data_IF_046617329115
#
_entry.id   IF_046617329115
#
_cell.length_a   1.000
_cell.length_b   1.000
_cell.length_c   1.000
_cell.angle_alpha   90.00
_cell.angle_beta   90.00
_cell.angle_gamma   90.00
#
_symmetry.space_group_name_H-M   'P 1'
#
loop_
_entity.id
_entity.type
_entity.pdbx_description
1 polymer ?
#
# COMPACT_ATOMS: atom_id res chain seq x y z
N UNK A 1 -18.66 -21.36 4.64
CA UNK A 1 -17.84 -21.61 5.35
C UNK A 1 -16.55 -20.91 4.82
N UNK A 2 -16.13 -19.55 5.06
CA UNK A 2 -14.99 -19.37 4.18
C UNK A 2 -13.36 -20.24 4.32
N UNK A 3 -12.71 -20.38 2.77
CA UNK A 3 -11.66 -21.68 3.23
C UNK A 3 -10.64 -20.24 4.09
N UNK A 4 -9.69 -21.13 4.81
CA UNK A 4 -8.90 -19.96 5.02
C UNK A 4 -7.88 -19.80 3.81
N UNK A 5 -7.73 -18.55 3.72
CA UNK A 5 -6.64 -18.22 2.65
C UNK A 5 -5.38 -19.05 2.81
N UNK A 6 -4.95 -19.97 1.48
CA UNK A 6 -3.65 -20.60 2.07
C UNK A 6 -2.48 -19.66 1.91
N UNK A 7 -1.50 -20.20 3.21
CA UNK A 7 -0.30 -19.72 3.79
C UNK A 7 0.79 -20.16 2.85
N UNK A 8 1.55 -19.00 2.95
CA UNK A 8 2.85 -18.55 1.92
C UNK A 8 3.68 -19.55 2.50
N UNK A 9 3.91 -20.88 2.26
CA UNK A 9 4.59 -22.25 2.32
C UNK A 9 5.22 -22.57 1.49
N UNK A 10 6.67 -23.32 1.74
CA UNK A 10 6.90 -23.83 0.71
C UNK A 10 7.08 -25.13 0.38
N UNK A 11 7.16 -26.07 -0.43
CA UNK A 11 7.39 -27.30 -0.54
C UNK A 11 8.42 -28.02 0.51
N UNK A 12 9.43 -27.12 1.35
CA UNK A 12 10.64 -27.69 2.05
C UNK A 12 10.55 -27.31 3.08
N UNK A 13 9.07 -26.79 3.56
CA UNK A 13 9.20 -25.61 4.83
C UNK A 13 8.54 -27.61 5.58
N UNK A 14 9.31 -27.80 6.75
CA UNK A 14 9.14 -28.73 7.88
C UNK A 14 7.39 -28.29 8.68
N UNK A 15 6.80 -29.88 8.60
CA UNK A 15 5.92 -30.25 8.99
C UNK A 15 5.83 -29.51 10.79
N UNK A 16 4.91 -28.62 11.08
CA UNK A 16 4.64 -27.98 11.95
C UNK A 16 3.94 -29.20 13.38
N UNK A 17 4.63 -29.58 14.23
CA UNK A 17 3.71 -30.65 15.21
C UNK A 17 3.15 -29.73 15.82
N UNK A 18 1.21 -30.32 16.52
CA UNK A 18 0.48 -29.37 16.71
C UNK A 18 1.13 -28.43 18.36
N UNK A 19 1.88 -29.38 18.90
CA UNK A 19 2.46 -29.13 19.94
C UNK A 19 3.03 -27.76 20.51
N UNK A 20 3.70 -27.10 19.28
CA UNK A 20 4.83 -26.20 18.90
C UNK A 20 3.67 -25.33 18.24
N UNK A 21 2.62 -25.48 17.35
CA UNK A 21 1.92 -24.75 16.44
C UNK A 21 1.37 -24.10 17.90
N UNK A 22 0.83 -24.47 18.83
CA UNK A 22 -0.02 -23.97 20.10
C UNK A 22 0.78 -23.04 20.88
N UNK A 23 2.26 -23.93 20.86
CA UNK A 23 3.10 -22.41 22.16
C UNK A 23 2.98 -21.21 21.00
N UNK A 24 3.37 -21.36 19.55
CA UNK A 24 3.66 -20.42 18.96
C UNK A 24 2.53 -19.11 18.56
N UNK A 25 1.01 -19.97 19.18
CA UNK A 25 0.24 -18.45 18.79
C UNK A 25 -0.14 -18.13 20.64
N UNK A 26 0.62 -18.60 21.57
CA UNK A 26 0.53 -18.14 22.88
C UNK A 26 1.69 -17.26 23.37
N UNK A 27 1.68 -16.69 24.28
CA UNK A 27 2.60 -15.27 24.79
C UNK A 27 2.96 -14.28 23.95
N UNK A 28 2.42 -13.79 22.97
CA UNK A 28 2.79 -12.58 22.14
C UNK A 28 2.23 -11.28 22.38
N UNK A 29 2.80 -10.27 22.92
CA UNK A 29 2.29 -8.96 23.20
C UNK A 29 1.23 -8.57 22.34
N UNK A 30 -0.13 -8.36 22.35
CA UNK A 30 -1.09 -7.76 21.77
C UNK A 30 -0.78 -6.08 22.28
N UNK A 31 -0.84 -5.33 21.39
CA UNK A 31 -0.46 -3.92 21.28
C UNK A 31 -0.79 -3.15 20.27
N UNK A 32 -2.02 -1.92 20.45
CA UNK A 32 -2.51 -1.09 19.54
C UNK A 32 -1.54 0.53 19.96
N UNK A 33 -1.05 0.97 18.76
CA UNK A 33 -0.35 1.93 18.77
C UNK A 33 -1.25 2.82 18.59
N UNK A 34 -1.04 4.11 19.05
CA UNK A 34 -1.41 4.88 19.21
C UNK A 34 -1.04 5.89 17.71
N UNK A 35 -1.50 5.91 16.62
CA UNK A 35 -0.45 6.10 15.50
C UNK A 35 -1.36 7.51 15.23
N UNK A 36 -0.62 8.55 14.90
CA UNK A 36 -0.86 10.03 14.67
C UNK A 36 -1.77 9.87 13.42
N UNK A 37 -2.87 10.66 13.20
CA UNK A 37 -3.65 11.14 11.91
C UNK A 37 -2.00 11.64 10.91
N UNK A 38 -2.32 11.17 9.73
CA UNK A 38 -1.38 11.07 8.85
C UNK A 38 -1.66 12.99 8.21
N UNK A 39 -0.74 13.61 7.55
CA UNK A 39 -1.29 14.99 6.92
C UNK A 39 -2.33 15.08 6.11
N UNK A 40 -1.66 13.90 5.37
CA UNK A 40 -2.91 14.13 4.26
C UNK A 40 -4.13 13.62 4.24
N UNK A 41 -4.48 13.36 5.43
CA UNK A 41 -5.74 12.42 5.63
C UNK A 41 -7.28 12.94 5.45
N UNK A 42 -6.90 14.54 5.58
CA UNK A 42 -8.44 15.07 5.51
C UNK A 42 -7.97 15.70 3.68
N UNK A 43 -6.98 16.11 3.12
CA UNK A 43 -7.30 15.79 1.96
C UNK A 43 -7.52 15.34 1.32
N UNK A 44 -7.12 14.07 1.72
CA UNK A 44 -7.55 12.44 0.79
C UNK A 44 -8.88 12.47 0.82
N UNK A 45 -9.75 12.78 1.86
CA UNK A 45 -11.13 12.65 2.09
C UNK A 45 -11.76 13.37 1.24
N UNK A 46 -11.36 14.69 0.85
CA UNK A 46 -11.62 15.94 -0.27
C UNK A 46 -11.53 15.40 -1.37
N UNK A 47 -10.29 14.62 -1.91
CA UNK A 47 -10.04 14.39 -3.16
C UNK A 47 -11.04 13.32 -3.57
N UNK A 48 -11.17 12.09 -2.48
CA UNK A 48 -12.58 11.17 -2.63
C UNK A 48 -13.89 11.09 -3.09
N UNK A 49 -13.89 12.30 -2.09
CA UNK A 49 -15.30 13.13 -2.35
C UNK A 49 -15.54 13.20 -3.64
N UNK A 50 -14.53 14.51 -4.14
CA UNK A 50 -14.34 14.92 -5.52
C UNK A 50 -14.48 13.86 -6.76
N UNK A 51 -13.86 12.76 -6.29
CA UNK A 51 -13.63 11.67 -7.58
C UNK A 51 -14.78 11.07 -7.34
N UNK A 52 -15.55 11.13 -6.09
CA UNK A 52 -16.87 9.97 -6.24
C UNK A 52 -17.71 11.22 -7.09
N UNK A 53 -18.06 12.37 -6.97
CA UNK A 53 -18.72 13.38 -7.36
C UNK A 53 -19.11 13.07 -9.14
N UNK A 54 -17.92 12.80 -9.57
CA UNK A 54 -17.83 12.53 -11.01
C UNK A 54 -18.28 11.29 -11.67
N UNK A 55 -18.92 10.66 -10.73
CA UNK A 55 -19.19 8.97 -10.99
C UNK A 55 -20.51 8.81 -10.02
N UNK A 56 -21.40 9.59 -10.44
CA UNK A 56 -22.06 9.48 -9.33
C UNK A 56 -23.26 7.62 -9.65
N UNK A 57 -23.15 7.28 -8.15
CA UNK A 57 -23.99 5.60 -8.29
C UNK A 57 -23.47 4.66 -9.13
N UNK A 58 -22.03 5.03 -8.97
CA UNK A 58 -20.61 4.24 -9.81
C UNK A 58 -19.66 3.62 -8.57
N UNK A 59 -19.19 2.44 -8.72
CA UNK A 59 -18.29 2.17 -7.71
C UNK A 59 -17.26 2.02 -8.09
N UNK A 60 -16.13 2.73 -7.32
CA UNK A 60 -14.81 3.46 -8.46
C UNK A 60 -13.33 2.34 -7.24
N UNK A 61 -12.86 1.39 -7.80
CA UNK A 61 -11.64 0.68 -7.43
C UNK A 61 -10.48 1.44 -7.64
N UNK A 62 -9.57 1.37 -6.52
CA UNK A 62 -8.29 1.42 -6.66
C UNK A 62 -7.48 0.66 -5.42
N UNK A 63 -6.44 -0.23 -6.68
CA UNK A 63 -5.44 -0.82 -5.48
C UNK A 63 -4.50 -0.54 -5.14
N UNK A 64 -4.04 -0.80 -4.25
CA UNK A 64 -2.61 -0.67 -3.65
C UNK A 64 -1.33 -1.41 -4.70
N UNK A 65 -2.40 -2.45 -5.38
CA UNK A 65 -1.08 -3.49 -5.86
C UNK A 65 -0.11 -4.07 -5.03
N UNK A 66 0.86 -5.11 -5.32
CA UNK A 66 1.31 -6.01 -4.64
C UNK A 66 2.81 -6.50 -4.51
N UNK A 67 3.47 -7.06 -4.12
CA UNK A 67 5.22 -7.07 -4.09
C UNK A 67 5.16 -7.85 -5.40
N UNK A 68 6.30 -7.05 -6.04
CA UNK A 68 7.00 -7.65 -7.18
C UNK A 68 8.38 -8.32 -7.27
N UNK A 69 8.38 -9.38 -7.81
CA UNK A 69 9.47 -10.42 -7.87
C UNK A 69 10.65 -10.16 -8.19
N UNK A 70 11.42 -9.50 -7.52
CA UNK A 70 13.02 -9.16 -8.09
C UNK A 70 13.88 -10.55 -8.09
N UNK A 71 14.16 -11.48 -7.63
CA UNK A 71 14.94 -12.87 -8.40
C UNK A 71 14.19 -13.72 -7.20
N UNK A 72 13.71 -14.84 -8.11
CA UNK A 72 12.76 -16.11 -7.22
C UNK A 72 11.81 -15.72 -5.64
N UNK A 73 12.45 -16.19 -4.63
CA UNK A 73 11.14 -15.84 -3.57
C UNK A 73 11.95 -14.14 -2.71
N UNK A 74 12.31 -13.54 -3.48
CA UNK A 74 12.71 -12.04 -2.71
C UNK A 74 12.09 -10.93 -3.85
N UNK A 75 11.29 -10.53 -2.95
CA UNK A 75 10.68 -8.75 -3.96
C UNK A 75 11.92 -8.05 -3.95
N UNK A 76 11.07 -6.45 -4.57
CA UNK A 76 11.39 -5.87 -4.50
C UNK A 76 10.81 -4.84 -3.58
N UNK A 77 11.55 -4.05 -2.76
CA UNK A 77 10.69 -3.04 -1.91
C UNK A 77 9.48 -2.81 -2.28
N UNK A 78 8.38 -2.43 -1.47
CA UNK A 78 6.82 -2.25 -2.06
C UNK A 78 6.63 -0.67 -1.98
N UNK A 79 6.18 -0.07 -3.09
CA UNK A 79 5.70 1.17 -3.44
C UNK A 79 4.02 0.71 -3.61
N UNK A 80 3.30 1.32 -3.33
CA UNK A 80 2.01 1.50 -3.48
C UNK A 80 1.46 1.97 -4.84
N UNK A 81 0.49 1.87 -5.34
CA UNK A 81 0.31 2.90 -6.75
C UNK A 81 -0.21 4.06 -6.35
N UNK A 82 0.14 5.09 -6.97
CA UNK A 82 0.07 6.48 -6.68
C UNK A 82 -1.13 7.19 -6.63
N UNK A 83 -1.86 6.60 -7.20
CA UNK A 83 -3.21 6.96 -7.27
C UNK A 83 -4.36 6.64 -6.09
N UNK A 84 -3.70 4.91 -5.79
CA UNK A 84 -4.45 4.60 -4.35
C UNK A 84 -3.74 5.47 -3.80
N UNK A 85 -2.69 5.70 -3.32
CA UNK A 85 -2.45 6.91 -2.16
C UNK A 85 -2.12 8.03 -2.02
N UNK A 86 -2.85 8.49 -3.13
CA UNK A 86 -3.30 10.03 -3.38
C UNK A 86 -4.56 10.37 -2.98
N UNK A 87 -5.54 9.43 -2.85
CA UNK A 87 -6.62 8.73 -2.70
C UNK A 87 -7.09 8.33 -1.30
N UNK A 88 -6.03 7.63 -0.86
CA UNK A 88 -6.16 7.28 0.26
C UNK A 88 -5.41 7.20 1.81
N UNK A 89 -4.05 7.75 1.08
CA UNK A 89 -2.76 8.13 1.78
C UNK A 89 -2.27 6.50 2.62
N UNK A 90 -2.87 5.50 2.35
CA UNK A 90 -2.09 4.35 2.66
C UNK A 90 -1.05 3.92 1.65
N UNK A 91 -0.43 2.86 2.02
CA UNK A 91 1.45 2.52 1.58
C UNK A 91 1.46 1.00 1.91
N UNK A 92 0.62 0.57 2.52
CA UNK A 92 0.40 -0.90 2.78
C UNK A 92 -0.24 -2.21 1.49
N UNK A 93 0.62 -2.76 1.38
CA UNK A 93 0.62 -3.56 -0.22
C UNK A 93 -0.80 -4.69 0.12
N UNK A 94 -1.37 -4.89 -0.98
CA UNK A 94 -2.41 -5.66 -0.95
C UNK A 94 -3.57 -5.01 -0.71
N UNK A 95 -3.62 -3.91 -0.21
CA UNK A 95 -4.56 -2.88 0.00
C UNK A 95 -5.83 -2.14 -1.54
N UNK A 96 -7.03 -2.19 -1.17
CA UNK A 96 -8.21 -1.62 -1.98
C UNK A 96 -9.10 -0.71 -1.43
N UNK A 97 -8.82 0.17 -1.79
CA UNK A 97 -9.51 1.97 -1.73
C UNK A 97 -11.15 1.49 -2.67
N UNK A 98 -12.20 1.32 -2.01
CA UNK A 98 -13.62 1.67 -2.72
C UNK A 98 -14.19 2.69 -2.23
N UNK A 99 -15.13 3.03 -3.34
CA UNK A 99 -15.82 4.54 -3.28
C UNK A 99 -17.32 3.84 -4.06
N UNK A 100 -17.83 4.12 -2.95
CA UNK A 100 -19.73 3.86 -3.38
C UNK A 100 -20.05 4.79 -2.72
N UNK A 101 -21.45 5.13 -3.46
CA UNK A 101 -22.63 6.36 -3.00
C UNK A 101 -21.83 7.33 -2.21
N UNK A 102 -20.93 7.74 -1.93
CA UNK A 102 -20.34 8.61 -1.65
C UNK A 102 -19.32 8.45 -0.23
N UNK A 103 -19.59 7.10 0.32
CA UNK A 103 -18.87 6.22 0.79
C UNK A 103 -17.54 5.77 0.73
N UNK A 104 -16.54 6.14 1.32
CA UNK A 104 -15.33 5.57 0.87
C UNK A 104 -14.85 4.12 2.29
N UNK A 105 -14.21 3.34 1.98
CA UNK A 105 -13.92 1.85 2.34
C UNK A 105 -12.59 1.42 2.05
N UNK A 106 -11.51 1.33 2.95
CA UNK A 106 -10.24 0.88 2.27
C UNK A 106 -10.46 -0.82 2.67
N UNK A 107 -10.07 -1.76 2.29
CA UNK A 107 -9.92 -2.96 2.39
C UNK A 107 -8.66 -3.21 2.60
N UNK A 108 -7.70 -3.90 3.86
CA UNK A 108 -7.25 -4.30 3.77
C UNK A 108 -6.47 -5.12 4.76
N UNK A 109 -5.31 -5.64 4.56
CA UNK A 109 -4.75 -6.92 5.48
C UNK A 109 -4.01 -6.18 6.97
N UNK A 110 -4.75 -6.47 7.96
CA UNK A 110 -4.33 -5.74 9.39
C UNK A 110 -3.25 -7.05 9.96
N UNK A 111 -2.64 -6.98 10.86
CA UNK A 111 -1.38 -7.45 11.56
C UNK A 111 -1.77 -9.16 11.51
N UNK A 112 -1.26 -9.97 11.47
CA UNK A 112 -1.49 -11.43 11.24
C UNK A 112 -2.49 -11.71 12.58
N UNK A 113 -3.27 -12.33 12.81
CA UNK A 113 -4.03 -13.74 13.39
C UNK A 113 -3.09 -14.08 14.55
N UNK A 114 -3.13 -14.11 16.00
CA UNK A 114 -2.40 -14.95 16.70
C UNK A 114 -3.22 -16.22 17.03
N UNK A 115 -4.71 -16.57 16.48
CA UNK A 115 -5.23 -17.36 16.62
C UNK A 115 -5.33 -18.62 15.38
N UNK A 116 -4.53 -17.99 14.79
CA UNK A 116 -4.02 -18.75 13.21
C UNK A 116 -2.55 -19.10 12.99
N UNK A 117 -2.03 -19.81 12.12
CA UNK A 117 -0.69 -20.06 12.18
C UNK A 117 -0.21 -19.17 11.07
N UNK A 118 -0.73 -18.09 10.85
CA UNK A 118 -0.34 -17.20 9.66
C UNK A 118 0.69 -16.00 9.98
N UNK A 119 0.52 -16.12 11.71
CA UNK A 119 1.62 -14.96 12.47
C UNK A 119 3.31 -15.58 12.43
N UNK A 120 3.44 -16.91 12.08
CA UNK A 120 4.84 -17.77 12.19
C UNK A 120 4.81 -18.33 10.76
N UNK A 121 4.04 -19.20 9.86
CA UNK A 121 4.21 -19.69 8.94
C UNK A 121 3.97 -19.28 7.46
N UNK A 122 3.47 -17.93 7.24
CA UNK A 122 2.97 -17.17 5.91
C UNK A 122 4.17 -15.92 6.20
N UNK A 123 5.42 -16.98 5.39
CA UNK A 123 6.39 -16.01 5.08
C UNK A 123 6.53 -14.96 4.49
N UNK A 124 5.06 -14.19 3.72
CA UNK A 124 5.18 -13.02 2.78
C UNK A 124 4.02 -12.14 4.23
N UNK A 125 3.73 -12.67 4.97
CA UNK A 125 2.29 -11.72 5.91
C UNK A 125 2.66 -12.25 7.31
N UNK A 126 3.79 -13.26 7.96
CA UNK A 126 3.62 -13.60 9.15
C UNK A 126 4.34 -12.52 10.08
N UNK A 127 3.87 -11.75 10.83
CA UNK A 127 4.50 -10.39 11.82
C UNK A 127 6.06 -11.31 12.09
N UNK A 128 6.14 -12.57 12.27
CA UNK A 128 7.08 -12.81 12.77
C UNK A 128 8.16 -12.93 11.89
N UNK A 129 8.38 -12.77 10.08
CA UNK A 129 9.06 -12.46 9.70
C UNK A 129 8.74 -11.52 8.88
N UNK A 130 7.56 -10.70 8.64
CA UNK A 130 7.92 -9.55 7.49
C UNK A 130 7.39 -8.41 8.60
N UNK A 131 7.54 -8.51 9.54
CA UNK A 131 7.15 -7.62 10.77
C UNK A 131 5.79 -7.16 11.16
N UNK A 132 5.61 -5.82 11.70
CA UNK A 132 4.10 -5.69 12.35
C UNK A 132 3.41 -5.10 11.30
N UNK A 133 2.35 -5.21 10.74
CA UNK A 133 1.24 -4.38 9.60
C UNK A 133 0.40 -3.61 10.96
N UNK A 134 0.16 -2.74 10.34
CA UNK A 134 -0.71 -1.79 11.61
C UNK A 134 -2.22 -2.70 11.43
N UNK A 135 -3.05 -2.46 12.54
CA UNK A 135 -4.54 -2.97 12.70
C UNK A 135 -5.68 -2.38 11.84
N UNK A 136 -6.39 -2.80 11.53
CA UNK A 136 -7.68 -1.77 11.12
C UNK A 136 -8.26 -0.55 11.59
N UNK A 137 -8.18 -0.85 13.13
CA UNK A 137 -7.79 0.02 13.56
C UNK A 137 -7.09 1.00 13.65
N UNK A 138 -6.32 0.73 13.56
CA UNK A 138 -4.62 1.75 13.53
C UNK A 138 -4.34 2.38 12.36
N UNK A 139 -5.34 1.50 11.02
CA UNK A 139 -5.07 2.19 9.80
C UNK A 139 -6.00 3.75 9.46
N UNK A 140 -7.28 2.77 10.26
CA UNK A 140 -8.84 4.04 10.06
C UNK A 140 -8.65 5.07 10.97
N UNK A 141 -8.14 5.23 12.53
CA UNK A 141 -7.46 6.14 13.11
C UNK A 141 -6.60 7.35 12.42
N UNK A 142 -5.63 6.57 11.72
CA UNK A 142 -4.16 7.60 11.01
C UNK A 142 -4.73 7.82 10.09
N UNK A 143 -5.66 7.33 9.26
CA UNK A 143 -6.05 7.87 7.52
C UNK A 143 -7.65 8.45 7.60
N UNK A 144 -8.01 8.12 8.65
CA UNK A 144 -9.58 8.90 8.78
C UNK A 144 -10.56 8.52 7.60
N UNK A 145 -10.03 6.87 7.28
CA UNK A 145 -11.22 6.19 6.38
C UNK A 145 -11.56 4.92 7.37
N UNK A 146 -13.14 4.66 6.54
CA UNK A 146 -13.13 3.23 7.48
C UNK A 146 -12.18 1.81 6.76
N UNK A 147 -11.87 1.06 7.09
CA UNK A 147 -10.92 -0.28 7.23
C UNK A 147 -11.46 -1.34 7.32
N UNK A 148 -12.07 -1.93 6.48
CA UNK A 148 -12.46 -3.69 6.57
C UNK A 148 -11.70 -4.58 6.10
N UNK A 149 -11.59 -5.94 6.23
CA UNK A 149 -10.89 -6.47 6.17
C UNK A 149 -10.88 -7.16 4.87
N UNK A 150 -9.51 -7.46 4.16
CA UNK A 150 -9.37 -7.52 2.62
C UNK A 150 -10.34 -8.95 1.84
N UNK A 151 -10.77 -10.02 2.92
CA UNK A 151 -11.58 -10.67 2.59
C UNK A 151 -13.14 -10.79 2.48
N UNK A 152 -13.11 -9.63 2.88
CA UNK A 152 -14.57 -8.26 2.64
C UNK A 152 -14.74 -8.07 1.07
N UNK A 153 -13.77 -8.02 0.46
CA UNK A 153 -13.55 -7.05 -0.93
C UNK A 153 -14.49 -7.67 -1.64
N UNK A 154 -14.49 -8.99 -2.20
CA UNK A 154 -15.01 -10.08 -3.19
C UNK A 154 -16.62 -9.67 -2.79
N UNK A 155 -17.00 -10.09 -1.99
CA UNK A 155 -18.29 -9.48 -1.16
C UNK A 155 -18.75 -8.30 -1.91
N UNK A 156 -17.99 -6.92 -1.41
CA UNK A 156 -18.21 -5.67 -1.54
C UNK A 156 -18.13 -5.50 -3.17
N UNK A 157 -17.48 -6.00 -4.26
CA UNK A 157 -17.47 -5.91 -5.14
C UNK A 157 -18.63 -6.48 -6.42
N UNK A 158 -18.52 -7.53 -5.60
CA UNK A 158 -20.02 -8.64 -6.04
C UNK A 158 -21.27 -8.03 -5.89
N UNK A 159 -21.79 -7.20 -4.28
CA UNK A 159 -22.82 -6.99 -3.79
C UNK A 159 -23.30 -5.84 -4.76
N UNK A 160 -22.67 -5.39 -5.24
CA UNK A 160 -23.03 -3.24 -5.59
C UNK A 160 -24.36 -3.35 -6.90
N UNK A 161 -25.00 -4.70 -6.60
CA UNK A 161 -26.42 -4.47 -7.48
C UNK A 161 -26.04 -4.41 -9.28
N UNK A 162 -26.36 -3.36 -9.70
CA UNK A 162 -26.63 -2.77 -11.34
C UNK A 162 -25.52 -1.60 -11.09
N UNK A 163 -25.01 -1.74 -10.34
CA UNK A 163 -23.98 -0.04 -10.74
C UNK A 163 -22.75 -0.20 -10.97
N UNK A 164 -22.16 0.57 -12.43
CA UNK A 164 -20.86 0.58 -12.73
C UNK A 164 -19.79 0.14 -12.10
N UNK A 165 -19.36 -0.58 -12.17
CA UNK A 165 -17.97 -0.60 -11.70
C UNK A 165 -16.55 0.01 -12.31
N UNK A 166 -15.84 0.85 -12.19
CA UNK A 166 -14.84 1.38 -12.47
C UNK A 166 -13.70 0.74 -11.84
N UNK A 167 -12.48 0.18 -12.50
CA UNK A 167 -11.31 -0.41 -11.60
C UNK A 167 -10.08 0.74 -12.34
N UNK A 168 -8.84 0.71 -11.37
CA UNK A 168 -7.61 1.12 -11.74
C UNK A 168 -6.52 -0.18 -11.91
N UNK A 169 -7.06 -0.52 -13.75
CA UNK A 169 -6.62 -1.91 -13.76
C UNK A 169 -5.48 -2.14 -14.06
N UNK A 170 -4.49 -2.86 -13.99
CA UNK A 170 -3.06 -3.60 -14.10
C UNK A 170 -2.30 -3.22 -13.12
N UNK A 171 -3.12 -2.49 -11.39
CA UNK A 171 -2.28 -2.67 -11.29
C UNK A 171 -2.10 -3.65 -9.88
N UNK A 172 -3.64 -4.31 -9.59
CA UNK A 172 -3.28 -5.91 -8.82
C UNK A 172 -4.33 -6.69 -9.52
N UNK A 173 -3.42 -8.09 -10.16
CA UNK A 173 -3.94 -9.17 -11.20
C UNK A 173 -5.10 -9.73 -10.31
N UNK A 174 -4.37 -9.70 -8.82
CA UNK A 174 -6.35 -10.10 -7.84
C UNK A 174 -7.39 -9.60 -8.37
N UNK A 175 -7.18 -7.72 -8.00
CA UNK A 175 -9.00 -7.35 -8.57
C UNK A 175 -8.86 -6.72 -9.67
N UNK A 176 -8.17 -7.26 -10.68
CA UNK A 176 -8.64 -7.23 -12.00
C UNK A 176 -9.66 -8.69 -12.36
N UNK A 177 -9.24 -9.49 -11.62
CA UNK A 177 -9.92 -11.21 -12.01
C UNK A 177 -11.16 -11.34 -10.82
N UNK A 178 -11.51 -10.15 -10.56
CA UNK A 178 -12.77 -10.09 -9.11
C UNK A 178 -13.98 -9.36 -9.96
N UNK A 179 -13.79 -8.44 -10.86
CA UNK A 179 -14.04 -7.55 -11.62
C UNK A 179 -14.79 -7.80 -13.12
N UNK A 180 -15.50 -7.74 -13.74
CA UNK A 180 -15.61 -7.91 -15.36
C UNK A 180 -14.94 -6.71 -16.02
N UNK A 181 -13.89 -6.64 -16.95
CA UNK A 181 -13.20 -6.10 -17.54
C UNK A 181 -14.30 -4.95 -18.67
N UNK A 182 -14.36 -3.21 -17.82
CA UNK A 182 -15.38 -2.87 -19.45
C UNK A 182 -13.91 -1.73 -19.99
N UNK A 183 -13.25 -1.85 -20.19
CA UNK A 183 -11.93 -0.99 -21.17
C UNK A 183 -12.15 -0.07 -20.99
N UNK A 184 -13.73 0.59 -21.50
CA UNK A 184 -13.86 1.83 -21.77
C UNK A 184 -14.40 3.05 -20.41
N UNK A 185 -14.46 2.26 -19.14
CA UNK A 185 -14.79 2.30 -17.85
C UNK A 185 -13.57 2.62 -16.80
N UNK A 186 -12.94 1.76 -17.33
CA UNK A 186 -11.28 1.82 -17.14
C UNK A 186 -10.23 2.47 -17.19
N UNK A 187 -10.08 2.99 -18.59
CA UNK A 187 -9.32 3.79 -19.52
C UNK A 187 -9.79 5.58 -18.89
N UNK A 188 -11.30 5.51 -18.66
CA UNK A 188 -12.13 6.94 -18.57
C UNK A 188 -11.56 7.20 -16.90
N UNK A 189 -11.85 6.25 -15.88
CA UNK A 189 -11.19 6.26 -14.72
C UNK A 189 -9.57 6.90 -14.34
N UNK A 190 -8.79 5.70 -15.07
CA UNK A 190 -7.26 6.12 -15.33
C UNK A 190 -7.49 7.50 -16.03
N UNK A 191 -7.58 8.10 -16.93
CA UNK A 191 -7.72 9.35 -17.02
C UNK A 191 -8.03 10.26 -16.06
N UNK A 192 -9.10 10.47 -15.58
CA UNK A 192 -9.71 10.83 -14.52
C UNK A 192 -8.31 11.29 -13.05
N UNK A 193 -8.52 9.59 -12.91
CA UNK A 193 -7.10 9.99 -11.78
C UNK A 193 -6.03 10.34 -11.98
N UNK A 194 -5.54 10.59 -13.29
CA UNK A 194 -4.50 11.26 -13.33
C UNK A 194 -4.47 12.79 -13.71
N UNK A 195 -5.64 13.37 -13.99
CA UNK A 195 -6.21 14.79 -14.16
C UNK A 195 -6.15 15.27 -12.82
N UNK A 196 -6.86 14.58 -11.92
CA UNK A 196 -6.81 15.29 -10.68
C UNK A 196 -5.61 15.15 -9.83
N UNK A 197 -4.61 15.00 -10.10
CA UNK A 197 -3.27 14.53 -9.50
C UNK A 197 -2.12 15.73 -10.44
N UNK A 198 -3.10 16.38 -11.41
CA UNK A 198 -2.19 17.05 -12.32
C UNK A 198 -2.07 18.54 -11.68
N UNK A 199 -2.90 19.20 -10.61
CA UNK A 199 -2.59 20.76 -10.47
C UNK A 199 -2.35 20.18 -8.67
N UNK A 200 -1.36 20.50 -8.34
CA UNK A 200 -1.06 20.39 -7.08
C UNK A 200 -1.36 21.43 -5.83
N UNK A 201 -2.60 20.63 -4.38
CA UNK A 201 -2.22 22.14 -3.79
C UNK A 201 -1.36 22.30 -3.03
N UNK A 202 -1.59 23.08 -1.74
CA UNK A 202 -0.43 23.62 -0.99
C UNK A 202 0.44 22.59 -0.14
N UNK A 203 -0.28 21.51 0.23
CA UNK A 203 0.41 20.54 0.84
C UNK A 203 1.12 20.05 -0.05
N UNK A 204 1.11 19.35 -1.26
CA UNK A 204 1.78 18.64 -2.33
C UNK A 204 2.85 19.57 -2.67
N UNK A 205 2.48 20.84 -2.92
CA UNK A 205 3.82 21.70 -3.41
C UNK A 205 4.68 21.66 -2.37
N UNK A 206 4.46 22.09 -1.20
CA UNK A 206 5.31 21.63 0.17
C UNK A 206 6.38 20.72 0.00
N UNK A 207 5.34 19.63 0.13
CA UNK A 207 6.23 18.20 -0.20
C UNK A 207 6.95 17.98 -0.88
N UNK A 208 6.69 18.86 -2.16
CA UNK A 208 7.99 18.59 -3.48
C UNK A 208 8.92 19.39 -3.23
N UNK A 209 8.76 20.78 -2.29
CA UNK A 209 9.71 21.72 -2.24
C UNK A 209 10.70 21.09 -0.97
N UNK A 210 10.32 20.40 0.08
CA UNK A 210 11.09 19.59 0.71
C UNK A 210 12.02 18.41 -0.13
N UNK A 211 11.62 17.77 -0.92
CA UNK A 211 12.02 16.75 -1.64
C UNK A 211 13.21 17.66 -2.95
N UNK A 212 13.02 18.36 -3.63
CA UNK A 212 13.88 19.36 -4.08
C UNK A 212 15.21 19.82 -2.69
N UNK A 213 15.06 20.51 -2.07
CA UNK A 213 15.77 21.13 -1.57
C UNK A 213 16.40 19.69 -0.65
N UNK A 214 16.34 18.65 -0.38
CA UNK A 214 16.91 17.49 0.38
C UNK A 214 17.64 17.10 -1.25
N UNK A 215 16.93 16.93 -2.02
CA UNK A 215 17.74 16.29 -3.72
C UNK A 215 18.89 17.97 -3.44
N UNK A 216 18.85 18.79 -3.56
CA UNK A 216 19.56 19.89 -3.76
C UNK A 216 20.84 19.99 -2.71
N UNK A 217 21.10 19.47 -1.76
CA UNK A 217 21.90 19.32 -0.70
C UNK A 217 22.76 17.94 -0.95
N UNK A 218 21.62 16.49 -1.48
CA UNK A 218 22.52 15.23 -2.25
C UNK A 218 23.11 16.06 -3.23
N UNK A 219 23.32 16.83 -4.43
CA UNK A 219 24.30 17.00 -5.29
C UNK A 219 24.80 17.97 -4.94
N UNK A 220 24.86 18.59 -4.02
CA UNK A 220 26.08 19.88 -3.31
C UNK A 220 27.46 18.50 -2.08
N UNK A 221 26.77 17.38 -2.22
CA UNK A 221 27.51 16.35 -1.47
C UNK A 221 28.21 15.52 -2.78
N UNK A 222 27.57 15.55 -3.56
CA UNK A 222 28.03 14.81 -5.06
C UNK A 222 29.67 15.96 -5.58
N UNK A 223 29.00 17.33 -5.51
CA UNK A 223 30.15 18.23 -6.03
C UNK A 223 31.26 18.24 -4.93
N UNK A 224 30.99 18.37 -3.29
CA UNK A 224 32.39 18.11 -2.54
C UNK A 224 33.45 17.15 -2.49
N UNK A 225 32.46 15.59 -3.02
CA UNK A 225 32.99 14.16 -3.08
C UNK A 225 33.59 13.93 -4.82
N UNK A 226 33.49 15.43 -5.82
CA UNK A 226 34.13 14.90 -7.10
C UNK A 226 34.81 14.11 -6.95
N UNK A 227 35.53 14.78 -7.03
CA UNK A 227 37.64 14.25 -7.29
C UNK A 227 37.70 12.77 -6.55
N UNK A 228 37.12 12.18 -5.57
CA UNK A 228 37.19 10.70 -5.34
C UNK A 228 36.33 9.78 -6.35
N UNK A 229 36.12 10.44 -7.74
CA UNK A 229 35.34 8.98 -8.87
C UNK A 229 36.63 8.96 -9.14
N UNK A 230 37.44 9.58 -9.42
CA UNK A 230 38.75 9.16 -10.08
C UNK A 230 39.70 7.81 -9.35
N UNK A 231 39.22 7.45 -7.93
CA UNK A 231 39.83 6.63 -7.06
C UNK A 231 38.98 5.28 -6.87
N UNK A 232 37.67 5.49 -7.05
CA UNK A 232 36.33 4.99 -6.78
C UNK A 232 35.63 4.91 -8.32
N UNK A 233 35.19 5.40 -8.65
CA UNK A 233 34.42 5.56 -10.09
C UNK A 233 33.34 5.88 -9.54
N UNK A 234 32.02 5.98 -10.30
CA UNK A 234 30.80 6.82 -10.55
C UNK A 234 30.17 6.29 -9.39
N UNK A 235 29.73 5.18 -9.43
CA UNK A 235 29.34 4.29 -7.73
C UNK A 235 29.71 5.49 -6.23
N UNK A 236 30.76 6.07 -6.03
CA UNK A 236 30.94 6.74 -5.33
C UNK A 236 30.06 7.95 -4.99
N UNK A 237 29.82 8.70 -6.20
CA UNK A 237 29.10 9.69 -6.12
C UNK A 237 27.37 9.39 -5.96
N UNK A 238 26.87 8.56 -6.76
CA UNK A 238 26.21 7.40 -6.42
C UNK A 238 25.62 7.01 -4.78
N UNK A 239 26.45 6.36 -4.36
CA UNK A 239 26.85 6.18 -2.96
C UNK A 239 26.16 7.36 -1.91
N UNK A 240 27.09 8.32 -2.40
CA UNK A 240 26.54 9.81 -1.36
C UNK A 240 25.74 10.38 -1.85
N UNK A 241 25.10 10.52 -2.94
CA UNK A 241 23.71 10.59 -3.01
C UNK A 241 22.54 10.18 -2.52
N UNK A 242 22.63 8.85 -2.24
CA UNK A 242 21.80 7.94 -1.98
C UNK A 242 22.20 8.01 -0.26
N UNK A 243 22.99 8.11 0.37
CA UNK A 243 23.28 8.54 1.98
C UNK A 243 22.26 9.56 2.11
N UNK A 244 22.42 10.72 1.69
CA UNK A 244 21.64 11.86 1.63
C UNK A 244 20.29 11.76 1.73
N UNK A 245 19.65 10.89 0.22
CA UNK A 245 18.14 10.39 0.26
C UNK A 245 17.54 9.74 1.54
N UNK A 246 18.67 8.50 2.08
CA UNK A 246 18.42 7.47 3.34
C UNK A 246 18.35 8.86 4.46
N UNK A 247 18.95 9.66 4.64
CA UNK A 247 18.81 10.50 6.23
C UNK A 247 18.12 10.88 6.18
N UNK A 248 17.72 11.80 5.05
CA UNK A 248 16.86 13.19 5.23
C UNK A 248 15.69 12.92 4.41
N UNK A 249 14.92 12.35 3.60
CA UNK A 249 13.80 11.61 2.67
C UNK A 249 13.75 10.00 3.08
N UNK A 250 12.69 9.91 2.01
CA UNK A 250 12.03 8.29 2.62
C UNK A 250 12.83 7.51 1.02
N UNK A 251 13.67 6.43 1.43
CA UNK A 251 14.02 5.57 0.48
C UNK A 251 13.16 4.16 -0.06
#
# INVERSE_FOLDING_TARGET
>A
MKTPRELHVESHDPAVPEAYAAFMRTGWGDRELDLPRQPVADRAAERRATLASMFPGEQIVLPAGTFKVRANDTDYKFRSDTAHTYFSGNQTSDAVLVLEDGEAVLYARPRSSRDTDEFFRDRQYGELWAGRRPSLHELSSSLGIECRHIDRLQDALTSNGTAKTRVLRGVSAEVDRMVAADESLDADLQRVVGELRLIKDDWEIAELQEACDITTLGFEDCVREWRQVLAYGERWIEGTFHRRARAMGND
#
